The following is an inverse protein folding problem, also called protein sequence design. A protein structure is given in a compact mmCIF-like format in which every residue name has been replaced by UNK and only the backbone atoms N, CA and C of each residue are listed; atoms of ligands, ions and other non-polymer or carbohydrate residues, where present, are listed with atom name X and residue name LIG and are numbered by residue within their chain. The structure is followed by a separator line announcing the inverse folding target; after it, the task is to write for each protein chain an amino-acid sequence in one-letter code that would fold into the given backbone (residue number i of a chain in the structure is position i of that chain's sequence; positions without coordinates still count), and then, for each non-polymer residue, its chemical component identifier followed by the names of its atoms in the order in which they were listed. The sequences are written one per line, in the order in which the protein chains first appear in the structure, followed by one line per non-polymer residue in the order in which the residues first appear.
data_IF_369400362950
#
_entry.id   IF_369400362950
#
_cell.length_a   1.000
_cell.length_b   1.000
_cell.length_c   1.000
_cell.angle_alpha   90.00
_cell.angle_beta   90.00
_cell.angle_gamma   90.00
#
_symmetry.space_group_name_H-M   'P 1'
#
loop_
_entity.id
_entity.type
_entity.pdbx_description
1 polymer ?
#
# COMPACT_ATOMS: atom_id res chain seq x y z
N UNK A 1 -14.74 0.10 -17.93
CA UNK A 1 -13.94 0.97 -17.65
C UNK A 1 -13.23 1.07 -16.48
N UNK A 2 -12.01 1.15 -15.95
CA UNK A 2 -11.94 1.11 -14.84
C UNK A 2 -11.81 2.61 -13.59
N UNK A 3 -11.70 2.50 -12.46
CA UNK A 3 -11.81 3.04 -11.43
C UNK A 3 -10.37 3.94 -11.50
N UNK A 4 -10.90 5.29 -11.58
CA UNK A 4 -9.46 6.60 -11.28
C UNK A 4 -8.90 6.71 -10.05
N UNK A 5 -7.83 6.78 -9.61
CA UNK A 5 -7.29 7.53 -8.55
C UNK A 5 -6.17 8.49 -8.55
N UNK A 6 -5.66 9.60 -8.20
CA UNK A 6 -4.72 10.18 -8.03
C UNK A 6 -3.39 9.43 -7.48
N UNK A 7 -2.17 9.17 -7.84
CA UNK A 7 -0.78 8.24 -6.99
C UNK A 7 0.46 9.24 -7.54
N UNK A 8 0.71 9.41 -6.37
CA UNK A 8 2.24 10.24 -5.82
C UNK A 8 3.23 8.74 -6.61
N UNK A 9 4.08 8.47 -7.97
CA UNK A 9 4.96 8.26 -7.71
C UNK A 9 6.14 8.48 -7.18
N UNK A 10 6.68 8.98 -6.54
CA UNK A 10 7.57 9.78 -5.67
C UNK A 10 6.89 10.64 -4.80
N UNK A 11 7.35 10.43 -3.29
CA UNK A 11 6.31 11.18 -2.44
C UNK A 11 6.63 12.55 -2.17
N UNK A 12 5.80 12.94 -1.99
CA UNK A 12 5.53 14.44 -2.38
C UNK A 12 6.50 16.00 -1.51
N UNK A 13 7.95 15.02 -0.50
CA UNK A 13 8.14 15.68 0.48
C UNK A 13 9.49 16.29 0.07
N UNK A 14 10.22 15.68 -0.70
CA UNK A 14 11.63 16.44 -1.14
C UNK A 14 11.55 17.35 -2.42
N UNK A 15 10.49 17.23 -3.78
CA UNK A 15 10.33 17.72 -4.61
C UNK A 15 8.62 18.54 -4.38
N UNK A 16 8.71 20.35 -4.12
CA UNK A 16 7.63 20.47 -3.91
C UNK A 16 6.71 20.03 -5.52
N UNK A 17 7.42 20.27 -6.40
CA UNK A 17 6.60 20.23 -7.69
C UNK A 17 6.12 18.69 -8.11
N UNK A 18 6.34 17.96 -7.28
CA UNK A 18 5.74 16.66 -7.43
C UNK A 18 4.22 16.48 -7.70
N UNK A 19 3.58 16.07 -8.36
CA UNK A 19 2.18 15.94 -8.46
C UNK A 19 1.72 14.38 -8.76
N UNK A 20 0.57 14.07 -8.31
CA UNK A 20 0.00 12.71 -8.46
C UNK A 20 -0.56 12.21 -10.06
N UNK A 21 -0.17 11.58 -10.48
CA UNK A 21 -0.17 11.09 -11.69
C UNK A 21 -1.61 10.60 -11.81
N UNK A 22 -2.94 10.61 -12.68
CA UNK A 22 -4.31 9.99 -12.67
C UNK A 22 -3.98 8.47 -13.48
N UNK A 23 -4.63 7.42 -12.54
CA UNK A 23 -3.88 6.25 -13.11
C UNK A 23 -5.57 5.66 -13.33
N UNK A 24 -5.15 4.95 -13.72
CA UNK A 24 -6.80 3.45 -14.25
C UNK A 24 -6.37 2.59 -13.66
N UNK A 25 -6.77 1.99 -12.36
CA UNK A 25 -7.05 0.71 -11.90
C UNK A 25 -7.73 -0.63 -12.71
N UNK A 26 -7.78 -1.45 -12.53
CA UNK A 26 -8.34 -2.98 -13.38
C UNK A 26 -10.01 -2.56 -12.72
N UNK A 27 -10.17 -2.44 -11.29
CA UNK A 27 -11.46 -2.65 -10.61
C UNK A 27 -12.39 -1.83 -11.26
N UNK A 28 -13.69 -2.24 -11.44
CA UNK A 28 -14.42 -2.06 -12.05
C UNK A 28 -15.21 -0.53 -11.61
N UNK A 29 -15.40 0.56 -12.74
CA UNK A 29 -15.91 2.01 -12.14
C UNK A 29 -17.16 1.48 -11.40
N UNK A 30 -17.24 1.94 -10.36
CA UNK A 30 -18.48 2.40 -9.30
C UNK A 30 -18.50 0.70 -8.44
N UNK A 31 -17.64 -0.06 -8.81
CA UNK A 31 -17.03 -1.41 -7.57
C UNK A 31 -16.35 -0.88 -6.85
N UNK A 32 -15.80 -0.06 -6.42
CA UNK A 32 -14.84 0.89 -5.29
C UNK A 32 -16.03 1.65 -4.50
N UNK A 33 -16.13 0.75 -3.44
CA UNK A 33 -17.33 1.92 -1.90
C UNK A 33 -16.34 2.68 -0.83
N UNK A 34 -16.95 2.86 -0.23
CA UNK A 34 -16.54 4.12 0.80
C UNK A 34 -15.32 3.64 1.34
N UNK A 35 -14.76 4.31 1.85
CA UNK A 35 -13.06 3.83 2.56
C UNK A 35 -12.43 2.62 1.54
N UNK A 36 -11.75 3.25 0.10
CA UNK A 36 -11.99 2.48 -1.09
C UNK A 36 -12.04 1.20 -0.69
N UNK A 37 -12.93 0.12 -0.86
CA UNK A 37 -13.21 -0.39 -0.67
C UNK A 37 -13.98 -1.80 -1.88
N UNK A 38 -13.31 -3.18 -1.47
CA UNK A 38 -13.68 -4.07 -2.65
C UNK A 38 -13.80 -5.21 -2.34
N UNK A 39 -13.85 -6.47 -3.37
CA UNK A 39 -13.86 -7.44 -2.91
C UNK A 39 -12.71 -8.24 -2.21
N UNK A 40 -11.73 -7.88 -2.12
CA UNK A 40 -10.05 -7.54 -2.12
C UNK A 40 -9.82 -7.16 -0.92
N UNK A 41 -9.90 -5.86 -0.76
CA UNK A 41 -9.13 -5.01 0.05
C UNK A 41 -10.22 -3.80 0.27
N UNK A 42 -9.52 -3.41 1.80
CA UNK A 42 -10.10 -2.03 2.08
C UNK A 42 -9.72 -1.04 3.05
N UNK A 43 -9.80 0.17 2.91
CA UNK A 43 -9.04 1.28 3.64
C UNK A 43 -9.48 1.66 4.99
N UNK A 44 -9.19 1.80 5.73
CA UNK A 44 -9.75 1.97 7.16
C UNK A 44 -8.81 3.24 7.77
N UNK A 45 -9.71 4.49 8.31
CA UNK A 45 -8.17 5.61 8.83
C UNK A 45 -8.74 5.58 10.34
N UNK A 46 -8.59 4.62 11.43
CA UNK A 46 -8.67 4.26 12.63
C UNK A 46 -8.72 5.90 13.70
N UNK A 47 -9.56 5.89 14.11
CA UNK A 47 -9.46 7.48 15.08
C UNK A 47 -8.72 7.09 16.17
N UNK A 48 -9.08 5.58 17.07
CA UNK A 48 -8.49 5.72 18.18
C UNK A 48 -7.52 4.43 18.28
N UNK A 49 -6.34 4.12 17.13
CA UNK A 49 -5.49 2.90 17.12
C UNK A 49 -4.17 3.09 17.65
N UNK A 50 -3.98 3.54 19.06
CA UNK A 50 -2.52 3.64 19.65
C UNK A 50 -1.62 2.67 19.22
N UNK A 51 -1.70 1.60 18.26
CA UNK A 51 -1.02 0.67 18.16
C UNK A 51 -0.87 -0.24 17.03
N UNK A 52 0.02 -0.20 16.27
CA UNK A 52 0.04 -1.39 15.00
C UNK A 52 -0.83 -2.53 15.68
N UNK A 53 -1.26 -3.67 14.17
CA UNK A 53 -1.58 -5.13 14.52
C UNK A 53 -0.07 -5.92 15.07
N UNK A 54 -0.55 -7.08 15.50
CA UNK A 54 0.49 -7.97 15.71
C UNK A 54 1.05 -8.48 16.98
N UNK A 55 1.70 -8.74 17.63
CA UNK A 55 2.37 -8.87 18.70
C UNK A 55 2.61 -7.45 19.67
N UNK A 56 1.87 -7.24 20.97
CA UNK A 56 1.76 -5.93 21.73
C UNK A 56 1.60 -6.09 23.35
N UNK A 57 2.55 -5.17 24.41
CA UNK A 57 2.39 -5.60 25.41
C UNK A 57 1.60 -4.61 26.51
N UNK A 58 0.64 -5.87 26.61
CA UNK A 58 0.02 -5.14 28.04
C UNK A 58 0.15 -3.84 29.28
N UNK A 59 0.00 -3.46 30.24
CA UNK A 59 0.00 -2.57 31.34
C UNK A 59 1.50 -3.20 32.25
N UNK A 60 1.34 -4.46 32.45
CA UNK A 60 1.61 -5.47 33.14
C UNK A 60 3.26 -6.04 31.98
N UNK A 61 3.41 -5.88 30.97
CA UNK A 61 4.15 -6.40 30.16
C UNK A 61 3.40 -8.10 29.50
N UNK A 62 2.78 -8.56 29.58
CA UNK A 62 2.04 -9.53 29.35
C UNK A 62 1.83 -9.46 27.60
N UNK A 63 2.53 -10.41 26.45
CA UNK A 63 2.15 -10.28 25.28
C UNK A 63 0.65 -10.65 25.23
N UNK A 64 0.35 -9.98 24.31
CA UNK A 64 -1.47 -10.32 23.82
C UNK A 64 -0.91 -9.90 22.17
N UNK A 65 -1.94 -10.40 21.21
CA UNK A 65 -2.12 -10.32 19.42
C UNK A 65 -3.18 -9.57 19.12
N UNK A 66 -2.77 -8.43 18.56
CA UNK A 66 -3.94 -7.67 17.92
C UNK A 66 -4.21 -7.94 16.52
N UNK A 67 -5.16 -8.12 15.90
CA UNK A 67 -5.09 -8.70 14.55
C UNK A 67 -6.85 -8.02 14.03
N UNK A 68 -6.44 -7.88 12.66
CA UNK A 68 -7.94 -7.45 12.17
C UNK A 68 -9.01 -7.40 11.94
N UNK A 69 -10.33 -7.43 12.00
CA UNK A 69 -10.21 -5.87 11.42
C UNK A 69 -10.31 -5.24 12.79
N UNK A 70 -9.67 -3.64 12.35
CA UNK A 70 -10.49 -2.52 13.23
C UNK A 70 -12.02 -2.48 13.40
N UNK A 71 -12.55 -2.80 14.64
CA UNK A 71 -14.15 -2.71 15.12
C UNK A 71 -14.69 -1.36 15.87
N UNK A 72 -13.93 -0.65 15.47
CA UNK A 72 -14.17 0.77 16.63
C UNK A 72 -14.14 1.62 15.47
N UNK A 73 -14.08 2.93 16.32
CA UNK A 73 -13.84 4.13 15.24
C UNK A 73 -13.19 4.57 14.31
N UNK A 74 -13.66 4.83 13.50
CA UNK A 74 -13.10 5.50 12.32
C UNK A 74 -12.89 6.90 11.98
N UNK A 75 -12.79 7.30 11.23
CA UNK A 75 -12.70 8.60 10.37
C UNK A 75 -13.43 8.90 9.60
N UNK A 76 -13.89 9.72 8.67
CA UNK A 76 -14.93 9.67 7.73
C UNK A 76 -13.98 9.43 6.54
N UNK A 77 -14.52 8.29 5.95
CA UNK A 77 -13.73 7.42 4.81
C UNK A 77 -13.88 7.95 3.50
N UNK A 78 -13.23 8.01 2.34
CA UNK A 78 -12.92 8.41 1.58
C UNK A 78 -14.21 7.71 0.53
N UNK A 79 -14.96 8.46 -0.39
CA UNK A 79 -16.31 8.12 -1.19
C UNK A 79 -15.63 8.60 -2.59
N UNK A 80 -16.35 7.43 -3.54
CA UNK A 80 -16.39 7.84 -4.96
C UNK A 80 -17.07 8.82 -5.62
N UNK A 81 -16.89 9.41 -6.34
CA UNK A 81 -17.63 10.51 -7.02
C UNK A 81 -19.22 9.92 -7.55
N UNK A 82 -19.75 10.96 -8.23
CA UNK A 82 -21.01 10.56 -9.06
C UNK A 82 -20.92 9.34 -9.59
N UNK A 83 -19.37 9.51 -10.53
CA UNK A 83 -18.97 8.42 -11.95
C UNK A 83 -18.01 7.72 -11.07
N UNK A 84 -18.13 7.18 -9.73
CA UNK A 84 -17.42 5.90 -8.97
C UNK A 84 -15.78 6.02 -9.24
N UNK A 85 -15.23 7.24 -9.27
CA UNK A 85 -13.61 7.59 -9.23
C UNK A 85 -13.29 8.01 -8.00
N UNK A 86 -12.05 8.66 -7.84
CA UNK A 86 -11.68 8.76 -6.46
C UNK A 86 -10.39 9.72 -6.71
N UNK A 87 -10.55 9.65 -8.16
CA UNK A 87 -9.21 11.18 -8.69
C UNK A 87 -9.91 12.82 -8.33
N UNK A 88 -10.72 12.93 -7.64
CA UNK A 88 -11.20 14.07 -7.87
C UNK A 88 -10.76 14.60 -6.01
N UNK A 89 -10.14 13.50 -5.49
CA UNK A 89 -9.64 14.03 -4.05
C UNK A 89 -8.35 14.86 -5.07
N UNK A 90 -7.78 15.51 -3.75
CA UNK A 90 -6.55 16.53 -3.85
C UNK A 90 -5.53 16.52 -2.90
N UNK A 91 -4.35 16.31 -3.46
CA UNK A 91 -3.08 16.61 -2.29
C UNK A 91 -3.77 17.06 -0.94
N UNK A 92 -3.60 16.58 0.48
CA UNK A 92 -3.94 17.49 1.18
C UNK A 92 -5.35 17.65 1.77
N UNK A 93 -6.12 17.00 0.86
CA UNK A 93 -7.45 16.52 1.52
C UNK A 93 -7.94 15.53 2.33
N UNK A 94 -8.93 15.48 2.73
CA UNK A 94 -9.31 14.18 3.59
C UNK A 94 -9.63 13.75 3.01
N UNK A 95 -9.35 12.57 3.28
CA UNK A 95 -9.75 11.02 2.20
C UNK A 95 -8.73 10.73 0.70
N UNK A 96 -7.65 11.96 0.62
CA UNK A 96 -6.26 11.64 -0.29
C UNK A 96 -5.91 10.51 0.04
N UNK A 97 -5.33 10.77 1.22
CA UNK A 97 -3.79 9.42 1.50
C UNK A 97 -5.01 8.34 1.73
N UNK A 98 -6.38 7.73 1.76
CA UNK A 98 -7.37 6.54 1.96
C UNK A 98 -6.83 6.21 0.46
N UNK A 99 -7.30 7.37 -0.62
CA UNK A 99 -7.73 6.75 -1.69
C UNK A 99 -6.44 6.68 -2.45
N UNK A 100 -5.14 7.35 -2.19
CA UNK A 100 -4.10 7.10 -2.72
C UNK A 100 -3.55 5.83 -2.47
N UNK A 101 -3.26 5.46 -0.95
CA UNK A 101 -3.20 3.75 -0.06
C UNK A 101 -4.01 2.66 -1.29
N UNK A 102 -5.22 2.73 -1.12
CA UNK A 102 -6.26 1.89 -2.24
C UNK A 102 -5.58 1.82 -3.39
N UNK A 103 -5.38 3.29 -4.29
CA UNK A 103 -4.96 3.04 -5.39
C UNK A 103 -3.73 2.63 -5.99
N UNK A 104 -2.42 2.76 -4.73
CA UNK A 104 -0.96 1.99 -5.17
C UNK A 104 -1.53 0.46 -4.99
N UNK A 105 -2.07 -0.04 -3.64
CA UNK A 105 -1.96 -1.45 -3.81
C UNK A 105 -2.95 -1.91 -4.92
N UNK A 106 -3.92 -1.43 -5.24
CA UNK A 106 -4.57 -2.20 -6.80
C UNK A 106 -3.40 -2.11 -7.94
N UNK A 107 -3.10 -0.71 -7.78
CA UNK A 107 -2.26 -0.73 -8.98
C UNK A 107 -1.27 -1.67 -8.51
N UNK A 108 -0.77 -2.04 -7.85
CA UNK A 108 0.63 -3.13 -7.97
C UNK A 108 0.20 -4.21 -7.89
N UNK A 109 -0.75 -5.01 -7.24
CA UNK A 109 -1.73 -5.92 -8.03
C UNK A 109 -1.80 -6.32 -9.69
N UNK A 110 -2.17 -4.90 -10.06
CA UNK A 110 -2.55 -4.86 -11.46
C UNK A 110 -1.85 -5.64 -12.10
N UNK A 111 -0.54 -5.05 -12.00
CA UNK A 111 0.75 -4.83 -13.04
C UNK A 111 1.45 -6.54 -12.59
N UNK A 112 1.37 -6.85 -11.33
CA UNK A 112 1.66 -8.25 -10.93
C UNK A 112 0.88 -9.27 -11.91
N UNK A 113 -0.28 -8.98 -11.43
CA UNK A 113 -1.39 -10.17 -11.72
C UNK A 113 -1.51 -10.60 -13.40
N UNK A 114 -0.79 -9.47 -13.54
CA UNK A 114 -0.62 -9.43 -15.40
C UNK A 114 0.40 -9.91 -16.02
N UNK A 115 1.54 -10.14 -14.49
CA UNK A 115 2.87 -10.80 -15.28
C UNK A 115 2.73 -12.65 -14.75
N UNK A 116 2.38 -12.63 -13.39
CA UNK A 116 1.68 -14.19 -13.48
C UNK A 116 0.57 -14.74 -14.34
N UNK A 117 -0.47 -13.92 -14.50
CA UNK A 117 -1.80 -14.29 -15.13
C UNK A 117 -2.54 -14.48 -14.73
N UNK A 118 -2.54 -14.43 -13.67
CA UNK A 118 -4.09 -14.74 -13.07
C UNK A 118 -4.21 -13.84 -11.91
N UNK A 119 -5.58 -13.44 -11.11
CA UNK A 119 -5.40 -12.76 -9.82
C UNK A 119 -5.02 -13.43 -8.20
N UNK A 120 -4.45 -12.53 -7.57
CA UNK A 120 -3.60 -13.07 -6.41
C UNK A 120 -4.73 -13.70 -5.63
N UNK A 121 -4.67 -14.77 -4.75
CA UNK A 121 -5.44 -15.39 -3.49
C UNK A 121 -4.28 -14.53 -2.28
N UNK A 122 -5.20 -13.81 -1.62
CA UNK A 122 -5.08 -13.79 -0.30
C UNK A 122 -4.28 -14.99 0.66
N UNK A 123 -2.97 -15.46 1.02
CA UNK A 123 -2.47 -16.17 1.71
C UNK A 123 -3.07 -16.65 3.06
N UNK A 124 -3.65 -15.30 3.56
CA UNK A 124 -4.83 -15.71 4.53
C UNK A 124 -6.33 -15.73 4.35
N UNK A 125 -6.55 -15.88 3.10
CA UNK A 125 -8.00 -15.92 2.94
C UNK A 125 -9.00 -17.00 3.11
N UNK A 126 -8.42 -17.40 4.09
CA UNK A 126 -8.85 -18.74 4.82
C UNK A 126 -9.64 -18.02 6.45
N UNK A 127 -9.08 -16.69 6.63
CA UNK A 127 -9.34 -16.22 8.10
C UNK A 127 -9.69 -14.72 7.78
N UNK A 128 -9.50 -14.52 7.13
CA UNK A 128 -9.97 -12.91 6.36
C UNK A 128 -10.19 -13.16 5.44
N UNK A 129 -11.82 -12.22 4.86
CA UNK A 129 -11.81 -12.29 3.89
C UNK A 129 -11.23 -11.44 2.89
N UNK A 130 -10.70 -10.03 3.22
CA UNK A 130 -10.08 -8.68 2.67
C UNK A 130 -8.44 -8.43 3.68
N UNK A 131 -8.05 -7.89 2.46
CA UNK A 131 -7.33 -6.89 3.33
C UNK A 131 -7.30 -6.09 4.03
N UNK A 132 -7.15 -5.73 5.36
CA UNK A 132 -7.36 -4.19 5.85
C UNK A 132 -5.86 -3.25 5.64
N UNK A 133 -6.29 -2.11 5.12
CA UNK A 133 -4.93 -0.89 4.64
C UNK A 133 -5.40 -0.07 5.92
N UNK A 134 -4.80 0.35 7.29
CA UNK A 134 -4.79 0.88 8.34
C UNK A 134 -3.55 2.00 8.11
N UNK A 135 -4.20 3.28 8.02
CA UNK A 135 -3.42 4.49 8.16
C UNK A 135 -3.24 4.88 9.71
N UNK A 136 -2.31 5.08 10.64
CA UNK A 136 -1.40 5.21 11.74
C UNK A 136 -0.48 6.06 11.83
N UNK A 137 -0.88 7.75 11.38
CA UNK A 137 0.24 8.89 11.13
C UNK A 137 0.71 8.51 12.07
N UNK A 138 0.67 8.45 13.33
CA UNK A 138 2.00 8.47 14.70
C UNK A 138 2.80 7.70 14.93
N UNK A 139 2.69 6.37 14.18
CA UNK A 139 3.52 5.38 14.00
C UNK A 139 4.51 5.38 13.09
N UNK A 140 6.16 4.89 13.59
CA UNK A 140 7.22 5.65 12.58
C UNK A 140 7.54 3.91 11.96
N UNK A 141 6.62 3.35 10.98
CA UNK A 141 6.60 2.23 10.37
C UNK A 141 5.76 1.62 9.21
N UNK A 142 5.85 1.59 7.91
CA UNK A 142 5.05 0.65 7.35
C UNK A 142 5.13 -0.92 7.25
N UNK A 143 4.20 -1.84 7.66
CA UNK A 143 4.05 -3.10 7.38
C UNK A 143 3.60 -3.98 7.14
N UNK A 144 3.17 -5.12 6.18
CA UNK A 144 2.48 -6.45 6.20
C UNK A 144 2.25 -7.15 6.94
N UNK A 145 1.38 -7.54 7.34
CA UNK A 145 1.10 -8.86 7.93
C UNK A 145 -0.04 -9.94 7.92
N UNK A 146 -0.47 -10.63 8.85
CA UNK A 146 -1.54 -11.66 8.24
C UNK A 146 -2.92 -11.24 8.40
N UNK A 147 -3.48 -10.57 7.23
CA UNK A 147 -4.85 -9.92 7.07
C UNK A 147 -4.38 -8.74 7.05
N UNK A 148 -3.63 -8.27 7.40
CA UNK A 148 -3.21 -6.19 7.53
C UNK A 148 -2.16 -5.42 6.63
N UNK A 149 -2.24 -4.16 6.27
CA UNK A 149 -0.95 -3.80 5.57
C UNK A 149 -1.65 -2.49 6.52
N UNK A 150 -0.38 -1.74 7.24
CA UNK A 150 -0.45 -0.55 8.38
C UNK A 150 0.54 0.37 7.70
N UNK A 151 -0.07 1.25 7.44
CA UNK A 151 0.76 2.51 7.17
C UNK A 151 1.22 3.74 8.07
N UNK A 152 2.54 3.65 8.46
CA UNK A 152 2.52 5.31 9.97
C UNK A 152 3.12 6.53 8.78
N UNK A 153 4.09 7.07 9.40
CA UNK A 153 4.74 8.17 9.08
C UNK A 153 6.50 8.24 9.42
N UNK A 154 7.72 8.21 8.71
CA UNK A 154 8.73 8.74 9.33
C UNK A 154 8.46 10.06 9.91
N UNK A 155 9.13 10.78 10.87
CA UNK A 155 9.77 11.70 11.17
C UNK A 155 10.93 12.40 10.79
N UNK A 156 10.88 13.77 10.62
CA UNK A 156 11.87 14.55 10.74
C UNK A 156 12.49 14.91 11.78
N UNK A 157 13.57 15.56 12.02
CA UNK A 157 14.28 16.02 12.99
C UNK A 157 13.25 17.47 13.58
N UNK A 158 13.02 18.29 12.90
CA UNK A 158 11.81 19.24 13.75
C UNK A 158 10.18 18.71 13.74
N UNK A 159 10.45 17.36 13.57
CA UNK A 159 9.01 17.12 13.78
C UNK A 159 7.93 16.79 12.98
N UNK A 160 8.34 17.19 11.99
CA UNK A 160 7.45 17.00 10.97
C UNK A 160 6.77 15.79 9.97
N UNK A 161 5.83 15.40 10.34
CA UNK A 161 5.63 13.75 9.89
C UNK A 161 5.76 14.08 8.09
N UNK A 162 5.86 12.59 7.38
CA UNK A 162 6.18 12.02 5.94
C UNK A 162 5.76 10.84 5.69
N UNK A 163 4.04 11.17 5.55
CA UNK A 163 3.43 9.89 5.59
C UNK A 163 3.72 8.59 4.58
N UNK A 164 3.81 7.67 4.62
CA UNK A 164 3.90 6.29 4.19
C UNK A 164 2.96 6.44 3.19
N UNK A 165 1.86 6.99 3.64
CA UNK A 165 0.59 6.70 3.01
C UNK A 165 0.76 7.30 1.74
N UNK A 166 1.76 8.28 1.30
CA UNK A 166 1.66 9.48 0.20
C UNK A 166 3.32 8.77 -0.43
N UNK A 167 3.79 6.95 -0.38
CA UNK A 167 4.84 6.82 -1.19
C UNK A 167 4.48 5.35 -1.63
N UNK A 168 4.31 5.81 -2.90
CA UNK A 168 4.18 4.50 -3.19
C UNK A 168 5.17 3.07 -3.53
N UNK A 169 6.70 3.29 -3.52
CA UNK A 169 7.59 2.44 -2.88
C UNK A 169 7.50 1.97 -1.76
N UNK A 170 7.04 2.68 -0.76
CA UNK A 170 6.86 1.49 0.44
C UNK A 170 5.71 0.89 0.38
N UNK A 171 4.31 1.64 -0.15
CA UNK A 171 3.38 0.84 0.09
C UNK A 171 3.39 -0.63 -1.11
N UNK A 172 3.92 -0.30 -2.32
CA UNK A 172 4.21 -1.39 -3.61
C UNK A 172 5.44 -2.44 -2.67
N UNK A 173 6.18 -2.41 -2.09
CA UNK A 173 6.90 -3.11 -1.16
C UNK A 173 6.07 -3.97 -0.19
N UNK A 174 5.21 -3.49 0.43
CA UNK A 174 4.55 -4.17 1.66
C UNK A 174 3.94 -4.82 0.67
N UNK A 175 2.76 -4.64 -0.29
CA UNK A 175 2.39 -6.07 -1.76
C UNK A 175 3.43 -6.70 -1.85
N UNK A 176 4.54 -6.44 -1.93
CA UNK A 176 5.40 -6.89 -2.52
C UNK A 176 5.63 -8.55 -1.26
N UNK A 177 5.83 -8.16 0.13
CA UNK A 177 5.56 -9.32 0.77
C UNK A 177 4.28 -10.28 1.35
N UNK A 178 3.01 -9.43 0.76
CA UNK A 178 1.86 -10.01 0.31
C UNK A 178 2.05 -10.95 -0.82
N UNK A 179 2.68 -10.72 -1.63
CA UNK A 179 2.52 -11.43 -2.91
C UNK A 179 3.28 -12.56 -2.56
N UNK A 180 4.82 -12.53 -2.26
CA UNK A 180 5.61 -13.67 -1.65
C UNK A 180 4.77 -15.05 -1.03
N UNK A 181 4.04 -14.17 -0.17
CA UNK A 181 3.55 -15.21 0.78
C UNK A 181 2.25 -15.85 0.20
N UNK A 182 1.48 -15.58 -1.06
CA UNK A 182 0.21 -15.85 -1.89
C UNK A 182 0.90 -16.71 -2.64
N UNK A 183 2.15 -16.04 -3.08
CA UNK A 183 2.63 -17.21 -4.79
C UNK A 183 3.30 -18.38 -4.18
N UNK A 184 4.57 -17.91 -2.89
CA UNK A 184 5.43 -19.41 -2.66
C UNK A 184 4.56 -19.99 -1.24
N UNK A 185 3.47 -19.59 -0.21
CA UNK A 185 3.33 -19.75 0.58
C UNK A 185 4.08 -19.00 1.62
N UNK A 186 3.66 -19.30 3.00
CA UNK A 186 3.95 -19.13 4.40
C UNK A 186 4.91 -20.25 4.63
N UNK A 187 6.18 -19.82 5.37
CA UNK A 187 7.29 -20.97 5.89
C UNK A 187 6.87 -21.48 7.11
N UNK A 188 7.38 -22.37 7.38
CA UNK A 188 6.25 -23.50 8.66
C UNK A 188 7.56 -22.65 9.75
N UNK A 189 6.63 -22.49 10.92
CA UNK A 189 7.62 -21.67 12.28
C UNK A 189 8.93 -22.60 12.40
N UNK A 190 9.35 -21.63 12.42
CA UNK A 190 11.20 -22.03 12.55
C UNK A 190 11.72 -21.94 11.74
N UNK A 191 11.68 -21.82 10.22
CA UNK A 191 11.90 -22.28 9.16
C UNK A 191 12.27 -20.68 8.36
N UNK A 192 12.17 -19.78 8.80
CA UNK A 192 12.58 -18.20 8.32
C UNK A 192 13.89 -18.24 8.85
N UNK A 193 14.55 -18.77 7.74
CA UNK A 193 16.13 -18.49 7.38
C UNK A 193 16.18 -17.16 7.31
N UNK A 194 17.92 -16.74 7.68
CA UNK A 194 17.91 -15.10 7.25
C UNK A 194 18.12 -15.22 5.77
N UNK A 195 17.99 -16.05 5.20
CA UNK A 195 17.92 -15.78 3.92
C UNK A 195 17.04 -15.94 3.10
N UNK A 196 16.17 -16.34 3.68
CA UNK A 196 14.63 -15.96 3.24
C UNK A 196 13.90 -14.78 4.15
N UNK A 197 14.23 -14.22 5.08
CA UNK A 197 14.07 -12.63 5.21
C UNK A 197 15.07 -11.99 4.52
N UNK A 198 16.00 -11.81 4.03
CA UNK A 198 16.94 -11.49 2.51
C UNK A 198 16.08 -11.29 1.71
N UNK A 199 15.26 -12.73 1.16
CA UNK A 199 14.92 -13.03 0.29
C UNK A 199 13.57 -11.84 -0.20
N UNK A 200 13.03 -12.31 1.07
CA UNK A 200 11.19 -12.04 0.84
C UNK A 200 11.78 -9.65 0.94
N UNK A 201 12.69 -8.93 1.49
CA UNK A 201 12.74 -7.78 1.40
C UNK A 201 13.44 -7.58 0.18
N UNK A 202 13.98 -8.37 -0.78
CA UNK A 202 14.65 -8.08 -1.78
C UNK A 202 13.90 -8.01 -3.17
N UNK A 203 13.19 -9.29 -2.82
CA UNK A 203 11.68 -9.31 -3.75
C UNK A 203 10.80 -8.30 -3.64
N UNK A 204 10.59 -7.99 -2.03
CA UNK A 204 9.67 -6.32 -1.91
C UNK A 204 9.99 -4.98 -2.79
N UNK A 205 11.48 -4.98 -3.06
CA UNK A 205 12.00 -3.52 -3.52
C UNK A 205 11.91 -4.39 -5.08
N UNK A 206 11.67 -5.44 -5.14
CA UNK A 206 11.89 -6.01 -7.07
C UNK A 206 10.48 -5.53 -7.46
N UNK A 207 9.30 -6.04 -6.63
CA UNK A 207 8.36 -5.76 -6.65
C UNK A 207 7.49 -3.80 -6.88
N UNK A 208 8.41 -3.52 -5.97
CA UNK A 208 8.32 -1.96 -6.13
C UNK A 208 8.83 -1.23 -7.47
N UNK A 209 9.82 -1.86 -7.57
CA UNK A 209 10.35 -0.77 -8.72
C UNK A 209 10.03 -1.09 -10.14
N UNK A 210 9.35 -2.54 -10.10
CA UNK A 210 8.82 -3.65 -11.14
C UNK A 210 7.66 -2.51 -11.99
N UNK A 211 6.73 -2.47 -10.56
CA UNK A 211 5.45 -1.62 -10.88
C UNK A 211 5.50 -0.49 -10.90
N UNK A 212 6.57 0.64 -10.14
CA UNK A 212 6.88 1.88 -10.18
C UNK A 212 7.15 2.42 -11.95
N UNK A 213 7.94 1.33 -12.76
CA UNK A 213 7.87 1.08 -13.97
C UNK A 213 7.22 1.43 -15.03
N UNK A 214 5.39 1.12 -14.48
CA UNK A 214 4.42 1.36 -15.37
C UNK A 214 3.83 2.57 -15.56
N UNK A 215 4.35 3.61 -14.57
CA UNK A 215 4.00 4.78 -14.48
C UNK A 215 4.55 5.58 -15.67
N UNK A 216 3.21 6.11 -16.42
CA UNK A 216 3.92 7.19 -17.69
C UNK A 216 5.42 8.24 -17.06
N UNK A 217 5.55 9.12 -15.97
CA UNK A 217 6.62 9.21 -15.81
C UNK A 217 7.79 9.11 -15.46
N UNK A 218 7.92 7.94 -15.13
CA UNK A 218 9.08 7.27 -14.52
C UNK A 218 9.73 6.70 -15.77
N UNK A 219 8.40 6.38 -16.83
CA UNK A 219 9.15 5.42 -18.27
C UNK A 219 9.88 6.97 -19.31
N UNK A 220 8.90 7.78 -19.04
CA UNK A 220 9.49 8.94 -19.79
C UNK A 220 10.79 9.50 -19.10
N UNK A 221 11.20 9.68 -17.86
CA UNK A 221 12.03 10.05 -16.96
C UNK A 221 13.20 9.32 -17.54
N UNK A 222 13.08 7.99 -17.38
CA UNK A 222 14.06 7.31 -17.87
C UNK A 222 14.82 6.94 -19.37
N UNK A 223 13.68 7.05 -20.47
CA UNK A 223 13.90 7.21 -21.58
C UNK A 223 14.55 8.99 -21.51
N UNK A 224 14.53 9.94 -20.88
CA UNK A 224 15.02 11.16 -21.08
C UNK A 224 16.12 11.26 -20.51
N UNK A 225 17.28 11.10 -19.16
CA UNK A 225 18.10 10.27 -18.41
C UNK A 225 19.17 9.66 -19.38
N UNK A 226 18.53 8.89 -20.07
CA UNK A 226 19.29 7.41 -20.08
C UNK A 226 19.50 7.84 -21.54
N UNK A 227 18.68 8.48 -22.42
CA UNK A 227 18.43 8.59 -24.40
C UNK A 227 18.08 7.19 -24.44
N UNK A 228 17.56 6.39 -23.86
CA UNK A 228 17.16 4.82 -24.50
C UNK A 228 18.44 4.12 -24.16
N UNK A 229 19.20 4.71 -23.49
CA UNK A 229 20.70 3.59 -23.72
C UNK A 229 20.38 3.15 -21.90
N UNK A 230 20.15 2.26 -21.56
CA UNK A 230 20.33 1.67 -20.18
C UNK A 230 21.83 1.55 -19.42
N UNK A 231 22.75 1.78 -20.21
CA UNK A 231 23.73 1.23 -19.93
C UNK A 231 25.10 2.31 -19.11
N UNK A 232 23.76 3.66 -19.58
CA UNK A 232 24.29 5.27 -19.18
C UNK A 232 23.47 5.68 -17.83
N UNK A 233 23.02 4.54 -17.17
CA UNK A 233 22.29 5.08 -16.10
C UNK A 233 23.26 4.78 -15.03
#
# INVERSE_FOLDING_TARGET
MGTRFRLFVQPPFEDPTSSPEIITVSSPRGSVGPGPSDDRMYVVEPADKMRPYGVNHGPLGTPFISLPPWTRAILDPAIPDEEGNFDHYQPSTPGFEAAHAFGCVRFTLDVWERYIGQPLVWHFHDHHDRLEISILPDWDNAQYGYGFLELGSQFTKDGRALPFSLDFDIIAHEVGHAFVYSVLGIPKPGAEFPEYLGFQEAFSDCVSLIAAMHFPSVIENVLTVTRGNLYIA
#
